data_IF_614719747695
#
_entry.id   IF_614719747695
#
_cell.length_a   1.000
_cell.length_b   1.000
_cell.length_c   1.000
_cell.angle_alpha   90.00
_cell.angle_beta   90.00
_cell.angle_gamma   90.00
#
_symmetry.space_group_name_H-M   'P 1'
#
loop_
_entity.id
_entity.type
_entity.pdbx_description
1 polymer ?
#
# COMPACT_ATOMS: atom_id res chain seq x y z
N UNK A 1 -7.89 22.53 -9.10
CA UNK A 1 -6.87 23.53 -9.80
C UNK A 1 -7.80 24.28 -10.70
N UNK A 2 -9.03 23.92 -11.41
CA UNK A 2 -9.55 25.50 -12.02
C UNK A 2 -9.82 26.47 -11.11
N UNK A 3 -10.33 26.04 -10.00
CA UNK A 3 -10.59 27.01 -8.75
C UNK A 3 -9.16 27.67 -8.45
N UNK A 4 -8.44 27.28 -8.09
CA UNK A 4 -6.85 28.29 -8.55
C UNK A 4 -6.23 28.80 -9.66
N UNK A 5 -6.45 28.86 -10.26
CA UNK A 5 -6.45 29.55 -11.31
C UNK A 5 -6.88 30.99 -11.05
N UNK A 6 -7.59 31.10 -10.01
CA UNK A 6 -8.22 32.84 -9.78
C UNK A 6 -8.20 32.89 -8.45
N UNK A 7 -7.33 32.08 -7.36
CA UNK A 7 -6.89 32.35 -6.39
C UNK A 7 -6.07 34.15 -6.35
N UNK A 8 -6.45 34.93 -5.40
CA UNK A 8 -5.45 35.77 -5.35
C UNK A 8 -4.96 35.67 -3.70
N UNK A 9 -4.44 34.40 -2.95
CA UNK A 9 -3.96 34.81 -1.52
C UNK A 9 -3.04 32.94 -1.93
N UNK A 10 -1.95 33.36 -1.18
CA UNK A 10 -1.65 31.99 -1.20
C UNK A 10 -2.15 30.40 -0.42
N UNK A 11 -3.18 31.69 0.96
CA UNK A 11 -3.89 30.64 1.49
C UNK A 11 -5.06 30.08 0.67
N UNK A 12 -5.72 30.69 -0.18
CA UNK A 12 -6.78 30.05 -1.20
C UNK A 12 -5.67 28.98 -1.93
N UNK A 13 -4.49 29.08 -2.63
CA UNK A 13 -4.14 28.41 -2.97
C UNK A 13 -4.11 26.84 -2.80
N UNK A 14 -3.54 26.91 -0.85
CA UNK A 14 -3.52 25.43 -0.42
C UNK A 14 -4.56 24.84 0.12
N UNK A 15 -5.98 26.01 0.16
CA UNK A 15 -7.20 25.14 0.29
C UNK A 15 -7.39 24.81 -1.74
N UNK A 16 -7.49 25.45 -2.37
CA UNK A 16 -8.09 24.53 -3.69
C UNK A 16 -6.84 23.86 -4.47
N UNK A 17 -5.93 24.35 -4.69
CA UNK A 17 -4.52 23.31 -5.10
C UNK A 17 -4.08 21.84 -3.97
N UNK A 18 -4.38 22.68 -3.03
CA UNK A 18 -4.28 21.05 -1.90
C UNK A 18 -5.01 20.41 -1.24
N UNK A 19 -5.70 20.94 -1.10
CA UNK A 19 -6.57 19.56 0.02
C UNK A 19 -7.65 19.93 -1.05
N UNK A 20 -9.01 20.50 -1.80
CA UNK A 20 -9.57 20.26 -3.01
C UNK A 20 -9.40 18.98 -4.02
N UNK A 21 -8.20 19.58 -4.57
CA UNK A 21 -7.83 18.46 -5.92
C UNK A 21 -7.36 17.13 -4.93
N UNK A 22 -5.97 17.68 -3.62
CA UNK A 22 -6.05 16.26 -3.24
C UNK A 22 -7.14 15.16 -2.86
N UNK A 23 -8.15 15.94 -2.43
CA UNK A 23 -9.74 14.68 -1.98
C UNK A 23 -9.76 14.35 -2.83
N UNK A 24 -10.35 15.07 -4.68
CA UNK A 24 -10.29 14.79 -5.17
C UNK A 24 -9.61 13.54 -6.59
N UNK A 25 -8.23 13.83 -6.17
CA UNK A 25 -7.65 12.28 -6.11
C UNK A 25 -7.43 11.42 -5.69
N UNK A 26 -7.76 11.53 -4.32
CA UNK A 26 -7.88 10.51 -3.25
C UNK A 26 -9.62 9.46 -3.85
N UNK A 27 -10.63 10.13 -3.70
CA UNK A 27 -11.85 9.46 -4.40
C UNK A 27 -11.29 9.15 -6.06
N UNK A 28 -10.12 9.19 -6.84
CA UNK A 28 -10.00 8.54 -8.23
C UNK A 28 -9.32 7.39 -7.59
N UNK A 29 -8.28 7.39 -6.85
CA UNK A 29 -7.17 6.62 -6.82
C UNK A 29 -7.57 5.22 -6.01
N UNK A 30 -8.73 5.49 -4.49
CA UNK A 30 -9.28 4.49 -3.83
C UNK A 30 -10.32 3.60 -4.61
N UNK A 31 -10.99 3.80 -5.39
CA UNK A 31 -11.80 3.34 -6.44
C UNK A 31 -11.47 2.13 -7.07
N UNK A 32 -10.62 3.01 -8.04
CA UNK A 32 -9.31 2.46 -8.83
C UNK A 32 -8.71 1.35 -8.54
N UNK A 33 -8.14 1.24 -7.30
CA UNK A 33 -7.32 -0.35 -6.48
C UNK A 33 -8.84 -1.55 -6.29
N UNK A 34 -9.60 -0.42 -6.41
CA UNK A 34 -10.49 -1.69 -5.52
C UNK A 34 -11.11 -2.18 -6.88
N UNK A 35 -11.70 -1.65 -7.89
CA UNK A 35 -12.33 -2.63 -8.76
C UNK A 35 -11.50 -3.44 -9.73
N UNK A 36 -10.13 -3.20 -9.77
CA UNK A 36 -8.93 -3.92 -10.43
C UNK A 36 -8.97 -5.16 -9.52
N UNK A 37 -8.72 -5.00 -7.90
CA UNK A 37 -8.94 -6.19 -7.57
C UNK A 37 -10.29 -7.17 -7.16
N UNK A 38 -11.17 -7.13 -8.05
CA UNK A 38 -12.51 -7.40 -8.59
C UNK A 38 -12.66 -7.77 -9.83
N UNK A 39 -12.29 -7.44 -10.50
CA UNK A 39 -12.22 -7.81 -11.65
C UNK A 39 -11.17 -8.83 -12.29
N UNK A 40 -10.08 -8.68 -11.70
CA UNK A 40 -8.90 -9.39 -11.75
C UNK A 40 -8.22 -10.45 -11.05
N UNK A 41 -8.91 -11.35 -10.36
CA UNK A 41 -8.40 -12.32 -9.32
C UNK A 41 -7.34 -13.39 -9.85
N UNK A 42 -6.82 -13.95 -11.00
CA UNK A 42 -5.60 -14.81 -11.02
C UNK A 42 -4.95 -13.73 -11.36
N UNK A 43 -4.63 -13.10 -12.17
CA UNK A 43 -3.87 -11.55 -12.52
C UNK A 43 -3.90 -10.61 -11.69
N UNK A 44 -4.01 -10.60 -10.32
CA UNK A 44 -4.21 -9.18 -10.12
C UNK A 44 -2.66 -8.72 -9.84
N UNK A 45 -1.58 -9.53 -9.51
CA UNK A 45 -0.17 -8.46 -9.33
C UNK A 45 -0.01 -7.72 -10.92
N UNK A 46 -0.04 -8.41 -11.77
CA UNK A 46 0.06 -7.95 -13.25
C UNK A 46 -0.86 -6.69 -13.70
N UNK A 47 -1.97 -6.67 -13.30
CA UNK A 47 -3.23 -5.34 -13.46
C UNK A 47 -2.69 -4.46 -12.61
N UNK A 48 -2.20 -4.56 -10.91
CA UNK A 48 -2.33 -3.83 -10.11
C UNK A 48 -0.61 -3.49 -10.84
N UNK A 49 0.28 -3.93 -11.19
CA UNK A 49 1.44 -3.66 -11.64
C UNK A 49 1.43 -2.91 -12.71
N UNK A 50 0.57 -2.82 -13.60
CA UNK A 50 0.27 -2.08 -14.95
C UNK A 50 -0.22 -0.67 -14.10
N UNK A 51 -1.39 -0.56 -13.56
CA UNK A 51 -1.91 0.66 -13.41
C UNK A 51 -0.66 1.20 -12.69
N UNK A 52 -0.42 0.94 -11.58
CA UNK A 52 1.14 1.75 -10.55
C UNK A 52 1.88 2.52 -12.20
N UNK A 53 2.40 1.39 -12.67
CA UNK A 53 3.62 1.91 -13.60
C UNK A 53 2.75 3.07 -15.20
N UNK A 54 1.35 3.80 -14.38
CA UNK A 54 0.96 4.81 -15.30
C UNK A 54 1.47 6.00 -14.43
N UNK A 55 1.72 6.09 -13.11
CA UNK A 55 2.32 7.09 -12.57
C UNK A 55 3.55 7.42 -13.05
N UNK A 56 4.60 6.99 -13.24
CA UNK A 56 5.56 7.58 -13.88
C UNK A 56 5.59 8.01 -15.23
N UNK A 57 4.89 7.34 -15.84
CA UNK A 57 4.19 7.71 -17.44
C UNK A 57 4.24 9.29 -17.05
N UNK A 58 3.01 9.76 -16.64
CA UNK A 58 2.05 10.74 -16.40
C UNK A 58 3.17 11.79 -15.85
N UNK A 59 3.80 11.26 -14.54
CA UNK A 59 5.30 12.08 -14.41
C UNK A 59 6.07 12.89 -15.23
N UNK A 60 6.58 11.72 -16.25
CA UNK A 60 7.46 11.64 -17.26
C UNK A 60 7.21 12.82 -18.13
N UNK A 61 5.88 12.72 -18.32
CA UNK A 61 5.27 13.95 -19.42
C UNK A 61 4.64 15.12 -18.96
N UNK A 62 3.96 14.86 -17.95
CA UNK A 62 3.45 16.35 -17.36
C UNK A 62 4.59 17.25 -16.93
N UNK A 63 5.77 16.44 -16.26
CA UNK A 63 7.00 17.73 -16.05
C UNK A 63 6.99 18.85 -17.47
N UNK A 64 8.24 18.36 -18.37
CA UNK A 64 8.29 19.60 -19.13
C UNK A 64 6.74 19.89 -20.00
N UNK A 65 5.79 19.46 -20.14
CA UNK A 65 4.37 19.84 -20.70
C UNK A 65 3.84 20.92 -19.39
N UNK A 66 3.74 21.06 -17.84
CA UNK A 66 4.14 21.85 -17.04
C UNK A 66 4.78 23.13 -17.01
N UNK A 67 5.72 22.77 -17.71
CA UNK A 67 6.81 23.96 -17.93
C UNK A 67 6.79 24.89 -19.15
N UNK A 68 6.16 24.02 -20.21
CA UNK A 68 5.63 24.62 -21.31
C UNK A 68 4.56 25.17 -21.18
N UNK A 69 3.03 24.94 -20.42
CA UNK A 69 2.30 25.65 -20.25
C UNK A 69 2.88 27.08 -19.45
N UNK A 70 3.72 26.49 -18.39
CA UNK A 70 3.98 27.96 -17.41
C UNK A 70 4.57 29.73 -18.64
N UNK A 71 5.50 28.72 -19.68
CA UNK A 71 5.79 29.41 -20.07
C UNK A 71 4.82 30.23 -21.38
N UNK A 72 4.08 29.75 -21.92
CA UNK A 72 3.32 29.94 -22.88
C UNK A 72 2.02 31.04 -22.56
N UNK A 73 1.41 30.15 -21.39
CA UNK A 73 -0.10 30.59 -20.47
C UNK A 73 0.06 31.22 -19.10
N UNK A 74 1.51 31.29 -18.58
CA UNK A 74 1.33 31.67 -17.21
C UNK A 74 1.01 30.60 -16.67
N UNK A 75 1.33 31.24 -15.24
CA UNK A 75 0.55 30.18 -13.98
C UNK A 75 -0.62 29.71 -13.74
N UNK A 76 -1.66 30.67 -14.12
CA UNK A 76 -2.85 30.84 -14.04
C UNK A 76 -3.29 30.11 -15.33
N UNK A 77 -3.00 30.31 -16.41
CA UNK A 77 -3.84 29.42 -17.49
C UNK A 77 -3.21 27.82 -17.21
N UNK A 78 -1.69 27.55 -16.94
CA UNK A 78 -1.14 26.20 -16.65
C UNK A 78 -2.74 25.43 -15.70
N UNK A 79 -2.36 25.97 -14.28
CA UNK A 79 -4.10 25.17 -13.51
C UNK A 79 -5.20 25.33 -14.30
N UNK A 80 -5.62 26.23 -15.35
CA UNK A 80 -6.80 25.71 -15.93
C UNK A 80 -6.65 24.54 -16.66
N UNK A 81 -5.77 24.92 -17.65
CA UNK A 81 -5.44 23.35 -18.47
C UNK A 81 -5.27 22.07 -17.82
N UNK A 82 -4.68 21.90 -16.16
CA UNK A 82 -4.57 20.59 -15.98
C UNK A 82 -5.37 20.52 -14.98
N UNK A 83 -7.00 21.47 -14.75
CA UNK A 83 -7.44 21.15 -14.11
C UNK A 83 -8.26 20.27 -15.37
N UNK A 84 -8.79 21.18 -16.75
CA UNK A 84 -9.20 20.39 -17.52
C UNK A 84 -8.37 18.97 -17.83
N UNK A 85 -6.96 18.42 -17.39
CA UNK A 85 -6.78 16.92 -18.03
C UNK A 85 -7.33 16.49 -16.89
N UNK A 86 -7.03 17.21 -15.36
CA UNK A 86 -7.60 16.17 -14.48
C UNK A 86 -9.36 15.71 -14.27
N UNK A 87 -9.89 16.53 -15.15
CA UNK A 87 -11.86 16.40 -15.44
C UNK A 87 -11.94 15.03 -16.61
N UNK A 88 -10.60 14.88 -17.35
CA UNK A 88 -10.46 13.62 -18.18
C UNK A 88 -10.87 12.11 -17.12
N UNK A 89 -9.97 12.50 -15.48
CA UNK A 89 -10.12 11.18 -15.01
C UNK A 89 -11.32 10.73 -14.66
N UNK A 90 -12.70 11.56 -14.93
CA UNK A 90 -14.31 11.61 -14.71
C UNK A 90 -14.56 10.47 -15.59
N UNK A 91 -14.26 10.54 -16.73
CA UNK A 91 -14.14 9.84 -18.01
C UNK A 91 -13.62 8.37 -17.93
N UNK A 92 -12.36 7.97 -17.15
CA UNK A 92 -11.82 7.15 -17.32
C UNK A 92 -12.29 6.59 -15.82
N UNK A 93 -12.77 7.20 -15.03
CA UNK A 93 -13.52 6.61 -14.00
C UNK A 93 -15.02 6.20 -14.55
N UNK A 94 -15.94 6.31 -15.50
CA UNK A 94 -17.07 5.82 -15.95
C UNK A 94 -16.47 4.91 -16.98
N UNK A 95 -15.96 4.41 -16.97
CA UNK A 95 -15.38 2.83 -17.35
C UNK A 95 -15.29 2.42 -16.15
N UNK A 96 -15.96 2.05 -15.17
CA UNK A 96 -15.65 1.25 -14.08
C UNK A 96 -17.29 0.81 -13.38
N UNK A 97 -17.21 -0.57 -14.60
CA UNK A 97 -18.51 -1.10 -14.58
C UNK A 97 -18.80 -1.61 -13.33
N UNK A 98 -19.68 -1.43 -12.40
CA UNK A 98 -19.77 -2.81 -10.96
C UNK A 98 -19.80 -4.32 -11.87
N UNK A 99 -19.30 -5.92 -11.26
CA UNK A 99 -19.86 -7.02 -11.56
C UNK A 99 -20.72 -7.20 -10.83
N UNK A 100 -21.89 -7.53 -10.81
CA UNK A 100 -23.06 -8.14 -10.13
C UNK A 100 -22.75 -9.23 -9.86
N UNK A 101 -23.75 -9.43 -8.50
CA UNK A 101 -23.55 -11.00 -8.27
C UNK A 101 -24.42 -12.40 -9.27
N UNK A 102 -23.70 -13.28 -8.90
CA UNK A 102 -23.93 -14.39 -10.26
C UNK A 102 -25.81 -14.17 -10.33
N UNK A 103 -26.27 -14.04 -11.26
CA UNK A 103 -28.03 -14.06 -11.48
C UNK A 103 -28.37 -14.91 -11.15
N UNK A 104 -28.78 -15.50 -10.28
CA UNK A 104 -29.92 -16.11 -9.61
C UNK A 104 -31.17 -15.90 -10.27
N UNK A 105 -32.22 -17.17 -10.75
CA UNK A 105 -33.40 -16.48 -11.76
C UNK A 105 -34.58 -15.85 -10.94
N UNK A 106 -34.57 -14.29 -11.95
CA UNK A 106 -35.36 -13.37 -10.93
C UNK A 106 -36.84 -14.19 -10.77
N UNK A 107 -37.17 -15.08 -10.31
CA UNK A 107 -38.77 -14.86 -9.70
C UNK A 107 -39.62 -13.71 -9.20
N UNK A 108 -40.20 -12.75 -10.04
CA UNK A 108 -41.22 -11.58 -9.55
C UNK A 108 -41.99 -10.99 -9.02
N UNK A 109 -42.16 -12.78 -8.09
CA UNK A 109 -43.17 -12.33 -6.80
C UNK A 109 -43.27 -12.80 -5.69
N UNK A 110 -42.16 -12.66 -5.27
CA UNK A 110 -41.80 -12.66 -3.67
C UNK A 110 -41.53 -11.08 -2.87
N UNK A 111 -41.29 -10.25 -4.12
CA UNK A 111 -41.10 -8.59 -3.64
C UNK A 111 -42.28 -7.57 -3.43
N UNK A 112 -43.61 -8.06 -3.53
CA UNK A 112 -44.77 -7.33 -3.60
C UNK A 112 -45.07 -7.70 -1.67
N UNK A 113 -44.85 -8.66 -1.16
CA UNK A 113 -45.33 -8.99 0.60
C UNK A 113 -44.10 -8.49 1.23
N UNK A 114 -43.29 -8.22 0.40
CA UNK A 114 -41.85 -7.62 1.49
C UNK A 114 -42.06 -6.10 1.92
N UNK A 115 -42.59 -5.45 0.55
CA UNK A 115 -42.65 -4.01 1.16
C UNK A 115 -44.16 -3.37 1.40
N UNK A 116 -45.51 -4.31 1.86
CA UNK A 116 -46.48 -4.53 2.59
C UNK A 116 -46.10 -4.59 4.04
N UNK A 117 -45.33 -5.27 4.32
CA UNK A 117 -44.97 -5.64 5.75
C UNK A 117 -44.18 -4.52 6.44
N UNK A 118 -43.16 -3.75 5.59
CA UNK A 118 -42.45 -2.92 6.17
C UNK A 118 -43.31 -1.51 6.43
N UNK A 119 -44.74 -1.24 5.60
CA UNK A 119 -45.64 -0.10 6.13
C UNK A 119 -46.53 -0.16 7.24
N UNK A 120 -46.80 -1.12 7.62
CA UNK A 120 -47.41 -1.49 8.71
C UNK A 120 -46.58 -1.80 10.04
N UNK A 121 -45.32 -1.59 9.93
CA UNK A 121 -44.38 -1.22 10.96
C UNK A 121 -44.54 0.18 11.66
N UNK A 122 -44.42 0.96 10.53
CA UNK A 122 -44.24 2.34 10.97
C UNK A 122 -45.35 3.29 11.42
N UNK A 123 -46.54 2.33 11.48
CA UNK A 123 -47.43 2.91 12.25
C UNK A 123 -48.14 3.08 14.04
N UNK A 124 -47.52 1.86 14.40
CA UNK A 124 -47.60 1.71 15.88
C UNK A 124 -46.66 1.77 16.75
N UNK A 125 -45.62 3.05 16.36
CA UNK A 125 -44.31 4.03 17.20
C UNK A 125 -45.18 5.32 17.53
N UNK A 126 -45.93 5.77 17.46
CA UNK A 126 -46.56 7.18 17.98
C UNK A 126 -46.88 7.42 19.04
N UNK A 127 -47.59 6.55 19.54
CA UNK A 127 -47.98 6.71 21.04
C UNK A 127 -47.77 5.47 22.02
N UNK A 128 -46.34 6.96 22.64
CA UNK A 128 -46.16 6.78 24.37
C UNK A 128 -44.82 7.99 24.38
N UNK A 129 -45.50 9.22 24.33
CA UNK A 129 -44.79 10.10 24.99
C UNK A 129 -44.43 9.89 27.00
N UNK A 130 -43.32 9.08 27.52
CA UNK A 130 -43.46 9.46 28.88
C UNK A 130 -41.86 9.01 29.23
N UNK A 131 -41.32 10.12 30.08
CA UNK A 131 -40.39 10.70 30.51
C UNK A 131 -38.95 9.88 30.91
N UNK A 132 -37.85 10.35 30.64
CA UNK A 132 -36.69 9.73 31.38
C UNK A 132 -35.41 10.14 30.85
N UNK A 133 -34.51 10.74 31.07
CA UNK A 133 -33.24 11.02 31.05
C UNK A 133 -31.72 10.42 30.40
N UNK A 134 -31.29 11.15 29.51
CA UNK A 134 -29.75 10.81 29.79
C UNK A 134 -28.92 9.35 29.02
N UNK A 135 -28.14 9.35 28.13
CA UNK A 135 -26.67 9.27 27.49
C UNK A 135 -26.66 8.00 26.65
N UNK A 136 -26.84 8.02 25.21
CA UNK A 136 -27.04 6.79 24.62
C UNK A 136 -26.51 6.91 23.12
N UNK A 137 -26.01 7.90 22.52
CA UNK A 137 -25.77 8.43 21.32
C UNK A 137 -23.60 8.40 21.17
N UNK A 138 -22.59 8.00 21.55
CA UNK A 138 -21.65 8.23 21.52
C UNK A 138 -20.86 6.39 21.41
N UNK A 139 -21.78 5.50 21.35
CA UNK A 139 -21.20 3.80 21.58
C UNK A 139 -21.46 3.31 19.96
N UNK A 140 -21.98 4.06 19.19
CA UNK A 140 -22.66 3.04 18.30
C UNK A 140 -21.46 3.69 17.04
N UNK A 141 -20.72 5.18 16.88
CA UNK A 141 -20.01 5.38 16.07
C UNK A 141 -18.40 4.66 16.40
N UNK A 142 -18.41 4.32 17.62
CA UNK A 142 -16.91 3.85 17.70
C UNK A 142 -16.72 2.46 17.56
N UNK A 143 -17.51 1.57 18.03
CA UNK A 143 -17.85 0.32 17.50
C UNK A 143 -17.84 0.20 16.14
N UNK A 144 -19.16 0.90 15.19
CA UNK A 144 -18.53 0.68 13.83
C UNK A 144 -17.13 0.91 13.20
N UNK A 145 -16.53 2.07 13.65
CA UNK A 145 -14.92 2.89 13.56
C UNK A 145 -13.86 1.60 13.81
N UNK A 146 -14.14 0.68 14.84
CA UNK A 146 -13.43 -0.79 14.95
C UNK A 146 -13.37 -1.91 14.51
N UNK A 147 -14.73 -1.47 13.80
CA UNK A 147 -15.06 -2.31 12.39
C UNK A 147 -14.05 -2.31 11.63
N UNK A 148 -14.01 -1.18 11.08
CA UNK A 148 -13.13 -0.84 9.52
C UNK A 148 -11.52 -0.28 9.98
N UNK A 149 -11.08 0.21 11.34
CA UNK A 149 -9.93 0.20 11.93
C UNK A 149 -9.80 -1.31 12.95
N UNK A 150 -9.15 -2.22 12.11
CA UNK A 150 -8.73 -3.29 13.22
C UNK A 150 -7.38 -2.95 14.15
N UNK A 151 -7.66 -2.19 14.87
CA UNK A 151 -6.75 -1.62 15.91
C UNK A 151 -5.94 -3.04 17.05
N UNK A 152 -6.54 -4.10 16.56
CA UNK A 152 -5.56 -5.22 16.64
C UNK A 152 -4.45 -5.14 16.18
N UNK A 153 -4.04 -4.78 14.86
CA UNK A 153 -2.93 -4.70 13.95
C UNK A 153 -1.88 -4.07 14.72
N UNK A 154 -1.78 -2.85 15.82
CA UNK A 154 -0.97 -2.52 16.59
C UNK A 154 -0.50 -3.25 17.60
N UNK A 155 -1.37 -4.00 17.97
CA UNK A 155 -0.45 -4.92 19.10
C UNK A 155 0.90 -7.05 17.93
N UNK A 156 1.08 -6.59 16.80
CA UNK A 156 1.34 -7.35 16.23
C UNK A 156 2.60 -6.46 15.88
N UNK A 157 3.80 -7.11 16.49
CA UNK A 157 5.32 -6.32 16.56
C UNK A 157 5.41 -6.08 15.23
N UNK A 158 5.67 -7.03 14.57
CA UNK A 158 6.35 -6.84 13.01
C UNK A 158 5.83 -5.82 12.31
N UNK A 159 3.97 -5.59 12.59
CA UNK A 159 3.76 -4.37 12.15
C UNK A 159 4.05 -3.09 12.57
N UNK A 160 3.98 -3.21 14.14
CA UNK A 160 4.57 -1.96 14.66
C UNK A 160 6.07 -1.43 14.31
N UNK A 161 6.95 -2.23 14.56
CA UNK A 161 8.20 -2.22 13.49
C UNK A 161 7.84 -1.36 12.43
N UNK A 162 7.19 -2.27 11.62
CA UNK A 162 6.91 -1.25 9.84
C UNK A 162 6.81 0.03 9.72
N UNK A 163 5.34 0.34 10.96
CA UNK A 163 5.03 1.17 11.03
C UNK A 163 6.19 2.49 11.57
N UNK A 164 6.84 2.09 12.60
CA UNK A 164 7.71 3.18 12.86
C UNK A 164 8.70 3.40 12.00
N UNK A 165 9.04 2.86 11.28
CA UNK A 165 10.10 3.36 10.05
C UNK A 165 9.71 3.53 8.85
N UNK A 166 8.41 3.22 8.82
CA UNK A 166 7.45 4.34 7.67
C UNK A 166 7.55 5.68 7.72
N UNK A 167 7.28 6.00 9.30
CA UNK A 167 7.07 7.08 9.41
C UNK A 167 8.25 8.10 9.45
N UNK A 168 9.38 7.35 10.00
CA UNK A 168 10.87 7.90 10.27
C UNK A 168 11.61 8.35 8.34
N UNK A 169 10.69 7.25 7.58
CA UNK A 169 11.40 7.06 6.19
C UNK A 169 10.62 7.90 5.37
N UNK A 170 9.26 8.77 5.61
CA UNK A 170 7.96 9.79 4.72
C UNK A 170 8.67 10.84 5.37
N UNK A 171 9.25 10.88 6.25
CA UNK A 171 9.92 12.48 6.68
C UNK A 171 10.97 13.15 5.56
N UNK A 172 11.33 11.85 5.28
CA UNK A 172 12.56 12.22 4.44
C UNK A 172 12.21 12.10 3.00
N UNK A 173 11.53 11.31 2.54
CA UNK A 173 11.32 10.45 1.39
C UNK A 173 10.76 11.16 0.28
N UNK A 174 9.89 12.86 0.30
CA UNK A 174 9.48 13.17 -1.01
C UNK A 174 9.58 14.60 -0.76
N UNK A 175 10.75 15.07 0.03
CA UNK A 175 11.27 16.56 -0.17
C UNK A 175 12.12 16.75 -1.21
N UNK A 176 13.05 15.42 -1.25
CA UNK A 176 14.14 15.52 -2.60
C UNK A 176 13.31 15.38 -4.12
N UNK A 177 12.37 14.79 -4.25
CA UNK A 177 11.83 14.78 -5.27
C UNK A 177 10.91 16.69 -5.69
N UNK A 178 10.45 17.21 -4.75
CA UNK A 178 9.75 18.21 -4.39
C UNK A 178 11.11 19.43 -4.85
N UNK A 179 11.90 19.52 -4.47
CA UNK A 179 13.08 20.18 -4.24
C UNK A 179 14.18 19.85 -5.41
N UNK A 180 14.05 19.32 -6.41
CA UNK A 180 15.24 18.70 -7.65
C UNK A 180 15.19 19.62 -8.42
N UNK A 181 13.62 20.42 -8.84
CA UNK A 181 14.06 20.66 -10.14
C UNK A 181 14.12 22.89 -9.15
N UNK A 182 13.65 22.99 -8.23
CA UNK A 182 14.35 24.38 -7.70
C UNK A 182 15.93 24.20 -7.38
N UNK A 183 16.39 23.20 -6.66
CA UNK A 183 17.58 23.18 -6.86
C UNK A 183 18.51 22.79 -8.49
N UNK A 184 18.07 21.97 -9.31
CA UNK A 184 18.42 22.49 -10.21
C UNK A 184 18.61 24.09 -10.76
N UNK A 185 17.63 24.95 -11.10
CA UNK A 185 17.55 26.20 -10.72
C UNK A 185 18.50 27.31 -10.39
N UNK A 186 18.43 26.56 -9.08
CA UNK A 186 19.67 27.52 -7.78
C UNK A 186 21.22 27.33 -8.24
N UNK A 187 21.32 25.78 -8.78
CA UNK A 187 22.83 25.50 -9.31
C UNK A 187 22.78 26.50 -10.95
N UNK A 188 21.93 27.12 -11.84
CA UNK A 188 22.24 28.11 -12.95
C UNK A 188 21.65 27.21 -13.79
N UNK A 189 21.10 26.10 -13.90
CA UNK A 189 20.98 25.20 -15.18
C UNK A 189 19.26 25.81 -15.56
N UNK A 190 19.10 25.69 -16.67
CA UNK A 190 18.04 26.29 -17.29
C UNK A 190 16.71 25.53 -16.98
N UNK A 191 15.76 25.91 -16.91
CA UNK A 191 13.82 25.64 -16.34
C UNK A 191 13.88 24.19 -16.77
N UNK A 192 13.86 24.19 -18.12
CA UNK A 192 13.71 22.85 -19.32
C UNK A 192 14.40 21.78 -19.09
N UNK A 193 15.26 22.03 -18.14
CA UNK A 193 16.66 20.86 -18.32
C UNK A 193 16.66 20.26 -16.80
N UNK A 194 15.58 21.05 -15.79
CA UNK A 194 15.49 20.89 -14.44
C UNK A 194 13.98 20.24 -14.74
N UNK A 195 13.15 20.53 -15.29
CA UNK A 195 11.78 19.55 -15.65
C UNK A 195 12.43 17.95 -16.53
N UNK A 196 13.17 18.18 -17.00
CA UNK A 196 13.88 17.34 -17.53
C UNK A 196 14.43 15.96 -16.59
N UNK A 197 15.14 16.61 -15.65
CA UNK A 197 15.68 15.85 -15.11
C UNK A 197 14.43 14.91 -13.73
N UNK A 198 13.40 15.81 -13.57
CA UNK A 198 12.12 15.11 -13.27
C UNK A 198 11.52 13.61 -14.22
N UNK A 199 11.75 13.77 -15.34
CA UNK A 199 11.26 12.68 -16.59
C UNK A 199 12.22 11.89 -16.44
N UNK A 200 14.10 12.09 -16.73
CA UNK A 200 14.75 11.00 -16.35
C UNK A 200 14.45 10.20 -15.40
N UNK A 201 13.80 10.50 -13.98
CA UNK A 201 13.75 9.83 -13.00
C UNK A 201 12.62 8.95 -13.03
N UNK A 202 11.49 9.44 -13.85
CA UNK A 202 10.67 8.90 -13.96
C UNK A 202 10.36 7.87 -15.06
N UNK A 203 11.58 7.86 -15.99
CA UNK A 203 11.78 6.71 -16.70
C UNK A 203 12.72 5.76 -16.16
N UNK A 204 13.39 6.07 -15.26
CA UNK A 204 14.14 4.82 -14.77
C UNK A 204 13.25 4.05 -13.53
N UNK A 205 12.54 5.13 -12.94
CA UNK A 205 11.60 4.07 -11.77
C UNK A 205 10.02 3.58 -12.64
N UNK A 206 9.87 3.53 -13.94
CA UNK A 206 9.15 3.03 -14.60
C UNK A 206 9.33 1.27 -14.52
N UNK A 207 10.82 1.58 -15.55
CA UNK A 207 11.68 0.27 -15.28
C UNK A 207 12.08 -0.54 -14.13
N UNK A 208 12.22 0.49 -13.15
CA UNK A 208 13.36 -0.39 -11.66
C UNK A 208 12.42 -0.91 -10.87
N UNK A 209 10.61 -0.37 -11.12
CA UNK A 209 9.28 -0.62 -10.07
C UNK A 209 9.09 -2.20 -10.82
N UNK A 210 9.15 -2.55 -11.79
CA UNK A 210 8.63 -3.76 -12.51
C UNK A 210 10.31 -4.96 -11.93
N UNK A 211 11.13 -4.47 -12.66
CA UNK A 211 11.95 -5.37 -12.00
C UNK A 211 12.39 -5.80 -11.05
N UNK A 212 12.49 -4.73 -9.70
CA UNK A 212 12.77 -5.11 -8.37
C UNK A 212 11.39 -6.14 -7.83
N UNK A 213 10.05 -5.79 -8.55
CA UNK A 213 9.06 -6.56 -8.34
C UNK A 213 8.88 -7.90 -8.30
N UNK A 214 9.92 -8.00 -9.56
CA UNK A 214 10.45 -9.88 -9.90
C UNK A 214 11.24 -10.40 -9.55
N UNK A 215 12.35 -9.16 -8.87
CA UNK A 215 13.69 -9.74 -8.08
C UNK A 215 13.05 -10.16 -6.92
N UNK A 216 11.88 -9.12 -6.66
CA UNK A 216 12.17 -9.27 -4.61
C UNK A 216 11.22 -10.70 -4.70
N UNK A 217 9.99 -11.35 -5.80
CA UNK A 217 9.79 -12.72 -5.76
C UNK A 217 10.54 -14.15 -6.30
N UNK A 218 11.49 -13.63 -6.41
CA UNK A 218 13.15 -14.57 -6.38
C UNK A 218 13.06 -15.46 -5.17
N UNK A 219 13.30 -16.98 -5.44
CA UNK A 219 13.22 -17.73 -3.87
C UNK A 219 13.88 -17.46 -2.85
N UNK A 220 14.94 -16.92 -3.66
CA UNK A 220 16.06 -16.07 -2.51
C UNK A 220 16.02 -14.90 -2.12
N UNK A 221 15.09 -14.25 -2.48
CA UNK A 221 14.78 -12.67 -1.75
C UNK A 221 13.90 -12.41 -0.89
N UNK A 222 12.65 -13.63 -1.41
CA UNK A 222 11.70 -13.90 -1.29
C UNK A 222 10.97 -13.89 0.76
N UNK A 223 12.37 -14.73 0.99
CA UNK A 223 12.06 -15.23 2.74
C UNK A 223 12.66 -14.13 3.70
N UNK A 224 13.52 -12.91 2.89
CA UNK A 224 14.45 -12.18 3.32
C UNK A 224 13.86 -10.16 2.76
N UNK A 225 12.63 -10.55 2.25
CA UNK A 225 12.10 -9.42 1.51
C UNK A 225 12.20 -8.46 2.45
N UNK A 226 11.93 -8.48 3.89
CA UNK A 226 12.19 -6.94 4.87
C UNK A 226 13.40 -6.74 5.27
N UNK A 227 14.74 -7.29 4.82
CA UNK A 227 15.86 -6.91 4.82
C UNK A 227 16.27 -5.85 3.21
N UNK A 228 15.39 -6.90 2.32
CA UNK A 228 16.11 -5.74 0.96
C UNK A 228 15.49 -4.53 0.75
N UNK A 229 13.81 -4.51 1.29
CA UNK A 229 13.03 -3.41 1.59
C UNK A 229 14.29 -2.37 2.89
N UNK A 230 14.86 -2.68 3.83
CA UNK A 230 15.72 -1.65 4.60
C UNK A 230 17.16 -1.67 3.74
N UNK A 231 17.53 -2.43 2.79
CA UNK A 231 18.69 -2.21 1.78
C UNK A 231 18.13 -0.89 0.67
N UNK A 232 16.99 -1.02 0.08
CA UNK A 232 16.50 0.24 -0.66
C UNK A 232 16.02 1.53 -0.01
N UNK A 233 15.88 1.04 1.24
CA UNK A 233 15.49 2.63 1.88
C UNK A 233 17.20 3.52 1.92
N UNK A 234 18.03 2.08 2.81
CA UNK A 234 19.52 2.89 2.71
C UNK A 234 20.15 3.24 1.54
N UNK A 235 20.25 2.90 0.67
CA UNK A 235 20.63 3.05 -0.82
C UNK A 235 19.56 4.37 -0.92
N UNK A 236 18.07 4.50 -1.28
CA UNK A 236 17.88 5.98 -1.47
C UNK A 236 18.17 7.04 -0.57
N UNK A 237 18.70 6.91 0.74
CA UNK A 237 19.39 7.53 1.43
C UNK A 237 20.84 8.22 1.32
N UNK A 238 21.34 7.46 0.82
CA UNK A 238 23.09 7.17 0.38
C UNK A 238 22.97 8.11 -0.96
N UNK A 239 22.14 7.42 -1.95
CA UNK A 239 21.95 8.46 -2.88
C UNK A 239 21.97 10.32 -2.59
N UNK A 240 20.36 10.51 -1.84
CA UNK A 240 20.57 11.58 -1.37
C UNK A 240 21.65 12.66 -0.43
N UNK A 241 22.06 11.25 0.46
CA UNK A 241 23.73 12.49 0.92
C UNK A 241 24.81 12.32 -0.18
N UNK A 242 24.50 12.05 -1.48
CA UNK A 242 25.37 12.51 -2.59
C UNK A 242 24.90 13.12 -3.34
N UNK A 243 23.90 13.76 -3.47
CA UNK A 243 23.86 14.46 -4.31
C UNK A 243 24.10 15.78 -4.20
N UNK A 244 24.68 16.34 -3.03
CA UNK A 244 25.46 17.46 -2.55
C UNK A 244 27.11 17.18 -3.81
N UNK A 245 27.54 16.36 -3.68
CA UNK A 245 28.76 16.08 -4.42
C UNK A 245 28.14 16.39 -5.89
N UNK A 246 27.02 16.11 -6.61
CA UNK A 246 26.74 16.19 -8.03
C UNK A 246 26.96 17.85 -8.65
N UNK A 247 27.94 17.91 -9.07
CA UNK A 247 28.10 19.69 -9.47
C UNK A 247 27.76 19.41 -11.10
N UNK A 248 27.08 20.38 -11.43
CA UNK A 248 26.51 20.36 -13.01
C UNK A 248 25.01 19.99 -13.34
N UNK A 249 24.90 19.76 -15.00
CA UNK A 249 23.74 18.86 -15.33
C UNK A 249 23.94 17.27 -15.22
N UNK A 250 25.23 17.20 -16.02
CA UNK A 250 25.52 16.00 -15.66
C UNK A 250 25.22 15.15 -14.35
N UNK A 251 26.39 15.54 -13.55
CA UNK A 251 26.23 15.19 -12.26
C UNK A 251 24.58 15.22 -11.54
N UNK A 252 23.88 15.82 -12.13
CA UNK A 252 21.99 15.58 -11.58
C UNK A 252 21.93 14.89 -12.49
N UNK A 253 22.31 14.31 -13.56
CA UNK A 253 21.32 13.51 -14.61
C UNK A 253 21.53 12.02 -14.09
N UNK A 254 22.68 11.99 -13.60
CA UNK A 254 23.63 11.00 -12.81
C UNK A 254 22.81 10.18 -11.80
N UNK A 255 22.68 11.65 -10.81
CA UNK A 255 21.98 11.48 -9.89
C UNK A 255 20.56 11.03 -9.52
N UNK A 256 19.87 11.90 -10.62
CA UNK A 256 18.27 11.51 -10.84
C UNK A 256 18.05 10.13 -11.22
N UNK A 257 18.92 9.70 -12.23
CA UNK A 257 19.00 7.46 -12.57
C UNK A 257 18.99 6.82 -11.20
N UNK A 258 19.94 7.51 -10.46
CA UNK A 258 20.13 6.67 -9.50
C UNK A 258 19.00 6.07 -8.53
N UNK A 259 18.73 8.38 -7.97
CA UNK A 259 17.28 8.23 -7.17
C UNK A 259 15.86 7.66 -8.11
N UNK A 260 15.76 7.39 -9.34
CA UNK A 260 14.66 6.90 -9.71
C UNK A 260 14.72 5.57 -9.63
N UNK A 261 15.91 4.97 -9.88
CA UNK A 261 16.54 3.78 -9.67
C UNK A 261 15.78 3.41 -8.05
N UNK A 262 16.21 3.73 -7.18
CA UNK A 262 16.26 3.74 -5.75
C UNK A 262 14.53 4.19 -5.09
N UNK A 263 13.60 5.20 -5.71
CA UNK A 263 12.37 5.15 -5.33
C UNK A 263 11.92 4.29 -6.21
N UNK A 264 11.89 4.09 -7.24
CA UNK A 264 11.16 2.50 -7.54
C UNK A 264 11.03 1.86 -7.06
N UNK A 265 12.62 0.84 -6.27
CA UNK A 265 12.78 -0.15 -5.53
C UNK A 265 12.20 0.04 -3.94
N UNK A 266 12.08 1.39 -3.11
CA UNK A 266 11.19 1.49 -2.19
C UNK A 266 9.67 1.66 -2.60
N UNK A 267 9.27 1.93 -3.68
CA UNK A 267 7.63 2.11 -3.59
C UNK A 267 7.28 0.86 -4.11
N UNK A 268 7.95 -0.30 -4.46
CA UNK A 268 7.93 -1.33 -5.20
C UNK A 268 7.28 -2.49 -3.90
N UNK A 269 8.98 -2.42 -3.11
CA UNK A 269 8.76 -3.11 -2.06
C UNK A 269 7.86 -2.55 -0.66
N UNK A 270 7.41 -1.23 -0.68
CA UNK A 270 6.26 -0.95 0.53
C UNK A 270 5.16 -1.75 0.52
N UNK A 271 4.28 -2.10 -0.33
CA UNK A 271 3.24 -3.07 -0.24
C UNK A 271 3.56 -4.23 -0.17
N UNK A 272 4.46 -4.79 -0.42
CA UNK A 272 5.06 -6.03 -0.83
C UNK A 272 5.58 -7.13 0.54
N UNK A 273 6.15 -6.02 1.25
CA UNK A 273 6.69 -6.25 2.66
C UNK A 273 4.98 -6.07 3.77
N UNK A 274 4.55 -5.04 3.51
CA UNK A 274 3.01 -4.89 4.48
C UNK A 274 2.43 -6.02 4.23
N UNK A 275 2.35 -6.47 2.94
CA UNK A 275 1.34 -7.75 2.96
C UNK A 275 2.50 -9.32 3.25
N UNK A 276 3.36 -9.35 3.35
CA UNK A 276 4.17 -10.97 3.48
C UNK A 276 3.94 -10.58 5.03
N UNK A 277 3.53 -9.23 5.92
CA UNK A 277 4.00 -9.28 7.36
C UNK A 277 2.27 -9.07 7.95
N UNK A 278 1.72 -9.02 7.21
CA UNK A 278 0.20 -9.07 7.60
C UNK A 278 -0.73 -10.48 6.98
N UNK A 279 -0.39 -10.31 5.88
CA UNK A 279 -1.33 -11.39 5.33
C UNK A 279 -2.36 -10.69 4.14
N UNK A 280 -3.30 -11.62 3.67
CA UNK A 280 -3.68 -10.78 2.41
C UNK A 280 -5.42 -10.43 3.45
N UNK A 281 -5.70 -11.28 4.39
CA UNK A 281 -7.14 -11.36 5.26
C UNK A 281 -7.00 -9.74 5.67
N UNK A 282 -5.73 -9.14 5.94
CA UNK A 282 -5.98 -8.09 7.03
C UNK A 282 -5.04 -6.78 6.45
N UNK A 283 -4.68 -7.35 5.11
CA UNK A 283 -4.19 -5.75 4.50
C UNK A 283 -4.75 -5.05 3.85
N UNK A 284 -5.90 -4.60 3.70
CA UNK A 284 -6.72 -3.62 3.20
C UNK A 284 -6.84 -2.57 4.79
N UNK A 285 -7.38 -3.19 6.20
CA UNK A 285 -6.96 -2.50 7.25
C UNK A 285 -6.10 -1.96 7.24
N UNK A 286 -4.40 -2.73 7.10
CA UNK A 286 -3.15 -2.18 7.58
C UNK A 286 -2.88 -1.16 6.62
N UNK A 287 -3.25 -1.23 5.35
CA UNK A 287 -2.67 -0.13 4.52
C UNK A 287 -3.92 1.05 5.14
N UNK A 288 -4.65 0.93 5.36
CA UNK A 288 -5.30 2.28 5.95
C UNK A 288 -5.43 2.91 7.32
N UNK A 289 -4.43 2.01 8.38
CA UNK A 289 -3.82 2.63 9.52
C UNK A 289 -2.48 3.21 8.97
N UNK A 290 -1.67 2.74 8.06
CA UNK A 290 -0.34 2.99 7.51
C UNK A 290 -0.78 4.32 6.69
N UNK A 291 -1.63 4.48 5.70
CA UNK A 291 -1.48 5.62 5.50
C UNK A 291 -2.30 6.83 6.12
N UNK A 292 -2.75 6.54 7.02
CA UNK A 292 -3.59 7.73 7.90
C UNK A 292 -2.35 8.59 8.87
N UNK A 293 -1.15 7.63 9.52
CA UNK A 293 -0.12 7.53 10.09
C UNK A 293 0.96 8.79 9.32
N UNK A 294 0.73 8.05 7.93
CA UNK A 294 2.20 8.65 7.03
C UNK A 294 1.80 9.97 7.25
N UNK A 295 0.44 9.94 6.33
CA UNK A 295 0.35 11.56 6.10
C UNK A 295 0.63 12.88 6.70
N UNK A 296 0.60 12.51 8.42
CA UNK A 296 1.49 13.84 9.03
C UNK A 296 2.73 13.95 8.56
N UNK A 297 3.42 12.76 8.60
CA UNK A 297 4.87 12.56 7.98
C UNK A 297 5.25 13.63 7.06
N UNK A 298 4.45 13.01 5.63
CA UNK A 298 4.24 13.38 4.59
C UNK A 298 4.06 14.86 4.56
N UNK A 299 3.24 15.47 4.82
CA UNK A 299 2.60 16.80 4.99
C UNK A 299 3.92 17.47 5.86
N UNK A 300 4.72 17.01 6.55
CA UNK A 300 5.48 17.75 7.60
C UNK A 300 6.52 18.20 6.77
N UNK A 301 7.35 16.80 5.80
CA UNK A 301 8.25 16.72 5.66
C UNK A 301 9.24 17.54 4.37
N UNK A 302 8.51 17.94 3.54
CA UNK A 302 8.77 19.01 2.38
C UNK A 302 8.84 20.63 3.65
N UNK A 303 8.20 21.35 4.24
CA UNK A 303 8.19 22.36 5.17
C UNK A 303 9.32 22.40 6.39
N UNK A 304 9.50 21.33 6.69
CA UNK A 304 10.97 21.30 7.64
C UNK A 304 12.27 21.37 6.57
N UNK A 305 11.69 21.03 5.72
CA UNK A 305 12.97 20.54 4.64
C UNK A 305 13.25 22.41 3.72
N UNK A 306 11.98 23.15 3.56
CA UNK A 306 12.50 24.71 3.30
C UNK A 306 12.11 25.38 4.74
N UNK A 307 11.75 25.31 5.54
CA UNK A 307 12.46 25.93 6.36
C UNK A 307 14.72 26.10 6.59
N UNK A 308 14.87 24.75 6.47
CA UNK A 308 16.34 24.22 6.48
C UNK A 308 16.77 25.32 5.03
N UNK A 309 16.03 25.36 4.02
CA UNK A 309 16.77 26.11 2.95
C UNK A 309 16.58 27.35 3.18
N UNK A 310 15.72 27.98 4.13
CA UNK A 310 15.54 29.40 4.11
C UNK A 310 16.57 30.37 5.33
N UNK A 311 17.13 28.88 6.06
CA UNK A 311 17.83 29.46 6.92
C UNK A 311 19.09 29.78 6.87
N UNK A 312 19.42 28.63 6.13
CA UNK A 312 20.71 28.14 5.66
C UNK A 312 21.05 28.59 4.51
N UNK A 313 20.38 28.70 3.59
CA UNK A 313 20.49 29.65 2.19
C UNK A 313 20.99 28.59 0.90
N UNK A 314 20.92 27.28 1.67
CA UNK A 314 21.78 26.41 0.75
C UNK A 314 20.54 24.88 0.57
N UNK A 315 20.48 24.68 -0.53
CA UNK A 315 19.66 23.28 -0.47
C UNK A 315 20.49 22.03 -0.38
N UNK A 316 22.27 21.61 -0.63
CA UNK A 316 22.78 21.12 0.22
C UNK A 316 22.06 20.16 1.75
N UNK A 317 21.55 21.19 2.51
CA UNK A 317 21.58 20.91 4.08
C UNK A 317 20.13 20.04 4.09
N UNK A 318 19.46 20.27 3.33
CA UNK A 318 17.43 19.70 2.58
C UNK A 318 18.24 18.35 2.04
N UNK A 319 19.21 18.25 1.34
CA UNK A 319 19.43 16.68 0.76
C UNK A 319 20.24 16.34 1.92
N UNK A 320 21.39 16.69 2.27
CA UNK A 320 22.07 15.75 3.67
C UNK A 320 20.94 15.18 4.97
N UNK A 321 20.07 16.18 4.96
CA UNK A 321 18.76 15.65 6.00
C UNK A 321 17.89 14.91 5.44
N UNK A 322 17.25 15.12 4.37
CA UNK A 322 16.71 13.98 3.72
C UNK A 322 17.24 12.12 4.05
N UNK A 323 18.33 12.58 3.24
CA UNK A 323 19.51 11.59 3.56
C UNK A 323 19.64 10.66 4.67
N UNK A 324 20.22 11.46 5.35
CA UNK A 324 20.45 11.49 6.98
C UNK A 324 19.49 10.61 7.60
N UNK A 325 17.74 11.62 7.62
CA UNK A 325 16.99 10.69 8.28
C UNK A 325 16.61 8.72 7.37
N UNK A 326 16.57 9.20 6.35
CA UNK A 326 16.58 8.07 5.38
C UNK A 326 17.36 6.49 5.70
N UNK A 327 18.32 6.86 5.72
CA UNK A 327 19.62 5.97 6.47
C UNK A 327 19.26 5.87 7.84
N UNK A 328 18.87 6.02 8.29
CA UNK A 328 18.76 6.25 9.92
C UNK A 328 17.23 5.52 9.98
N UNK A 329 16.50 5.85 9.26
CA UNK A 329 15.15 5.14 8.83
C UNK A 329 15.11 3.08 8.63
N UNK A 330 16.34 3.30 7.59
CA UNK A 330 16.36 2.24 7.03
C UNK A 330 17.05 0.93 7.61
N UNK A 331 18.73 1.56 8.54
CA UNK A 331 19.51 0.83 9.45
C UNK A 331 18.20 0.18 10.56
N UNK A 332 17.44 1.44 11.32
CA UNK A 332 16.45 0.99 12.10
C UNK A 332 15.50 -0.51 11.68
N UNK A 333 14.94 -0.53 10.25
CA UNK A 333 14.61 -1.44 10.33
C UNK A 333 15.03 -2.54 9.99
N UNK A 334 16.61 -2.48 8.98
CA UNK A 334 17.36 -3.70 9.60
C UNK A 334 17.79 -4.03 10.61
N UNK A 335 17.63 -3.47 11.90
CA UNK A 335 17.96 -3.98 13.13
C UNK A 335 16.90 -4.61 13.77
N UNK A 336 15.49 -3.52 14.08
CA UNK A 336 14.82 -4.22 14.38
C UNK A 336 14.15 -5.56 13.19
N UNK A 337 13.95 -5.64 12.19
CA UNK A 337 13.69 -7.00 11.49
C UNK A 337 14.63 -8.10 11.73
N UNK A 338 15.96 -8.08 12.20
CA UNK A 338 17.39 -8.86 12.92
C UNK A 338 16.41 -9.20 14.15
N UNK A 339 15.59 -8.37 15.42
CA UNK A 339 15.63 -8.72 16.16
C UNK A 339 14.25 -9.54 16.07
N UNK A 340 13.27 -9.28 14.74
CA UNK A 340 12.20 -9.83 14.58
C UNK A 340 12.47 -11.11 14.55
N UNK A 341 12.51 -11.85 13.55
CA UNK A 341 13.19 -13.04 13.25
C UNK A 341 14.16 -13.73 13.94
N UNK A 342 15.02 -13.19 14.85
CA UNK A 342 15.64 -13.80 16.35
C UNK A 342 14.61 -14.61 17.19
N UNK A 343 14.12 -13.60 17.39
CA UNK A 343 12.16 -13.79 18.60
C UNK A 343 11.78 -14.73 17.63
N UNK A 344 11.50 -14.94 16.57
CA UNK A 344 10.43 -15.82 15.37
C UNK A 344 10.83 -17.34 15.95
N UNK A 345 12.54 -17.06 15.51
CA UNK A 345 13.14 -18.21 15.36
C UNK A 345 12.87 -19.12 16.74
N UNK A 346 13.10 -18.20 18.05
CA UNK A 346 12.94 -18.55 19.43
C UNK A 346 11.88 -19.08 19.93
N UNK A 347 10.30 -18.51 19.66
CA UNK A 347 9.42 -19.02 19.52
C UNK A 347 8.98 -20.36 18.96
N UNK A 348 9.51 -20.60 17.29
CA UNK A 348 9.48 -21.25 16.99
C UNK A 348 9.92 -22.98 17.67
N UNK A 349 11.02 -22.72 18.22
CA UNK A 349 11.88 -23.67 18.98
C UNK A 349 11.39 -23.73 20.09
N UNK A 350 10.46 -23.08 20.87
CA UNK A 350 10.05 -23.16 22.43
C UNK A 350 8.77 -23.99 21.82
N UNK A 351 7.91 -23.68 20.33
CA UNK A 351 6.40 -24.44 20.73
C UNK A 351 6.92 -25.86 19.92
N UNK A 352 8.13 -26.28 19.23
CA UNK A 352 8.51 -27.39 18.84
C UNK A 352 9.40 -28.30 20.22
N UNK A 353 9.38 -27.42 21.33
CA UNK A 353 10.20 -28.14 22.46
C UNK A 353 8.56 -28.83 23.15
N UNK A 354 7.78 -27.51 23.43
CA UNK A 354 6.50 -28.12 23.60
C UNK A 354 5.90 -29.30 23.04
N UNK A 355 5.69 -29.54 22.10
CA UNK A 355 4.80 -30.39 21.18
C UNK A 355 6.10 -31.93 20.98
N UNK A 356 7.05 -31.97 21.44
CA UNK A 356 7.63 -32.54 21.92
C UNK A 356 7.81 -33.23 22.94
N UNK A 357 7.36 -33.01 24.22
CA UNK A 357 6.71 -32.80 25.19
C UNK A 357 5.94 -33.69 25.43
N UNK A 358 4.78 -32.84 24.70
CA UNK A 358 3.47 -34.06 24.81
C UNK A 358 3.36 -34.80 24.16
N UNK A 359 4.02 -35.13 23.13
CA UNK A 359 4.08 -36.61 22.62
C UNK A 359 4.62 -37.77 22.99
N UNK A 360 5.79 -36.97 23.92
CA UNK A 360 6.41 -38.37 24.78
C UNK A 360 5.35 -38.26 26.28
N UNK A 361 4.56 -37.36 26.66
CA UNK A 361 3.78 -37.48 27.82
C UNK A 361 2.44 -38.68 26.86
N UNK A 362 2.21 -38.40 25.49
CA UNK A 362 1.50 -39.47 25.38
C UNK A 362 1.92 -40.89 25.11
N UNK A 363 2.30 -41.31 26.23
CA UNK A 363 3.12 -42.84 25.50
C UNK A 363 1.69 -43.86 25.35
N UNK A 364 1.93 -44.78 24.79
CA UNK A 364 0.86 -45.90 24.15
C UNK A 364 0.19 -45.93 24.88
N UNK A 365 -1.23 -45.89 24.63
CA UNK A 365 -2.48 -46.06 25.75
C UNK A 365 -2.37 -47.88 25.31
N UNK A 366 -2.11 -48.61 26.70
CA UNK A 366 -2.40 -49.69 26.31
C UNK A 366 -3.82 -49.92 26.37
N UNK A 367 -4.05 -50.76 24.95
CA UNK A 367 -5.52 -51.29 24.56
C UNK A 367 -5.35 -52.37 25.76
N UNK A 368 -6.58 -52.21 27.03
CA UNK A 368 -7.08 -53.37 27.59
C UNK A 368 -8.09 -53.27 26.68
N UNK A 369 -7.70 -54.68 25.80
CA UNK A 369 -9.09 -55.32 25.21
C UNK A 369 -9.61 -56.12 25.93
N UNK A 370 -10.81 -55.67 26.14
CA UNK A 370 -11.83 -56.33 27.11
C UNK A 370 -12.84 -57.06 26.30
N UNK A 371 -13.07 -58.20 25.90
CA UNK A 371 -14.50 -58.68 24.89
C UNK A 371 -15.51 -58.58 25.94
N UNK A 372 -17.03 -58.09 26.00
CA UNK A 372 -18.18 -58.28 25.75
C UNK A 372 -19.18 -57.20 26.04
N UNK A 373 -20.14 -57.13 25.14
CA UNK A 373 -21.70 -56.86 24.84
C UNK A 373 -21.17 -55.30 24.90
N UNK A 374 -22.13 -54.73 23.83
CA UNK A 374 -23.73 -54.78 23.17
C UNK A 374 -24.31 -53.66 23.35
N UNK A 375 -25.36 -53.40 22.93
CA UNK A 375 -26.18 -52.62 22.23
C UNK A 375 -25.98 -51.36 21.81
N UNK A 376 -26.51 -51.24 20.86
CA UNK A 376 -27.03 -49.74 20.25
C UNK A 376 -26.44 -48.10 21.02
N UNK A 377 -26.07 -47.09 20.41
CA UNK A 377 -27.17 -46.00 19.82
C UNK A 377 -26.19 -45.20 19.43
N UNK A 378 -26.62 -44.51 17.84
CA UNK A 378 -26.12 -43.77 17.04
C UNK A 378 -26.87 -41.88 17.19
N UNK A 379 -25.81 -41.31 17.92
CA UNK A 379 -26.08 -39.71 18.28
C UNK A 379 -25.30 -38.95 17.49
N UNK A 380 -25.42 -38.38 16.17
CA UNK A 380 -24.49 -37.22 15.67
C UNK A 380 -23.93 -36.02 16.42
N UNK A 381 -22.95 -35.37 16.45
CA UNK A 381 -23.00 -34.08 16.37
C UNK A 381 -21.58 -33.89 15.65
N UNK A 382 -21.49 -32.58 15.04
CA UNK A 382 -20.40 -32.06 14.01
C UNK A 382 -19.22 -31.23 15.06
N UNK A 383 -17.96 -30.83 14.69
CA UNK A 383 -17.84 -29.76 14.15
C UNK A 383 -16.16 -29.66 14.40
N UNK A 384 -15.59 -29.33 12.55
CA UNK A 384 -14.58 -28.05 12.48
C UNK A 384 -12.55 -28.57 12.68
N UNK A 385 -12.41 -29.88 11.62
CA UNK A 385 -10.90 -29.64 11.23
C UNK A 385 -10.68 -28.28 10.22
N UNK A 386 -9.70 -27.73 11.04
CA UNK A 386 -9.12 -27.10 9.95
C UNK A 386 -7.99 -27.61 9.26
N UNK A 387 -8.14 -27.48 8.35
CA UNK A 387 -7.35 -28.61 6.73
C UNK A 387 -6.03 -27.18 6.70
N UNK A 388 -5.27 -28.33 7.06
CA UNK A 388 -3.78 -27.41 6.55
C UNK A 388 -3.27 -28.57 5.48
N UNK A 389 -3.27 -27.71 4.13
CA UNK A 389 -2.96 -28.55 2.83
C UNK A 389 -1.36 -28.64 3.10
N UNK A 390 -0.07 -29.52 2.82
CA UNK A 390 1.00 -29.38 2.62
C UNK A 390 1.02 -29.95 1.26
N UNK A 391 1.75 -28.69 -0.05
CA UNK A 391 2.38 -28.98 -1.41
C UNK A 391 3.88 -29.58 -0.91
N UNK A 392 4.24 -30.92 -1.64
CA UNK A 392 5.17 -31.57 -1.32
C UNK A 392 4.93 -32.68 -2.51
N UNK A 393 5.00 -32.61 -3.76
CA UNK A 393 5.66 -34.16 -4.48
C UNK A 393 4.12 -34.18 -5.43
N UNK A 394 4.95 -33.31 -6.02
CA UNK A 394 4.55 -33.37 -8.04
C UNK A 394 5.99 -33.66 -8.99
N UNK A 395 6.43 -34.92 -8.77
CA UNK A 395 7.81 -35.30 -9.88
C UNK A 395 7.65 -36.68 -10.22
N UNK A 396 6.61 -37.24 -9.88
CA UNK A 396 6.32 -38.43 -10.15
C UNK A 396 5.22 -39.14 -11.00
N UNK A 397 4.83 -37.81 -11.73
CA UNK A 397 3.40 -38.16 -12.73
C UNK A 397 3.84 -38.51 -13.80
N UNK A 398 5.66 -38.15 -14.28
CA UNK A 398 5.52 -38.14 -15.66
C UNK A 398 6.35 -39.13 -16.45
N UNK A 399 6.25 -40.58 -15.94
CA UNK A 399 7.20 -41.67 -16.13
C UNK A 399 6.31 -42.88 -16.87
N UNK A 400 4.59 -42.69 -16.51
CA UNK A 400 3.71 -44.11 -16.28
C UNK A 400 2.79 -44.16 -18.18
N UNK A 401 3.19 -42.96 -18.92
CA UNK A 401 2.67 -42.46 -19.71
C UNK A 401 3.17 -43.25 -21.40
N UNK A 402 3.86 -44.05 -20.98
CA UNK A 402 5.08 -44.59 -22.56
C UNK A 402 5.12 -45.75 -22.62
N UNK A 403 4.37 -46.54 -22.56
CA UNK A 403 4.31 -48.29 -23.25
C UNK A 403 3.18 -48.81 -23.33
N UNK A 404 3.12 -49.44 -23.88
CA UNK A 404 1.67 -50.58 -24.67
C UNK A 404 0.62 -50.12 -25.86
N UNK A 405 0.97 -50.23 -26.73
CA UNK A 405 0.92 -51.12 -27.85
C UNK A 405 0.05 -50.70 -29.06
N UNK A 406 -0.64 -50.93 -30.22
CA UNK A 406 0.12 -51.62 -31.08
C UNK A 406 -0.79 -51.80 -32.19
N UNK A 407 -0.06 -51.86 -33.41
CA UNK A 407 -1.29 -53.08 -34.61
C UNK A 407 -2.82 -52.09 -34.81
N UNK A 408 -2.30 -51.43 -36.36
CA UNK A 408 -2.47 -52.22 -37.58
C UNK A 408 -2.79 -50.97 -38.70
#
# INVERSE_FOLDING_TARGET
MVSAAFCTSIFQLYLCAGFITGLGLALNLQPSVIIIGKYFLKRRPLANGLAMAGSPVMLCTLAPLNQLLFDNFGWRGSFFILGAILLNCCVAGALFRPIGPPSAPTDKKTNAQAVETLKNKDINMVEMADLGDGEKEDKDCCENFNKFLDLSLFKHRGFLIYLIGNVLMFLGFFAPIVFLAPYAKHLGIDEYSAAFLLSILAIVDMFARPATGLLANSKWIRPKIQYFFSFSIVFNGTCHLLCPLATGYAGLVVYSAFYGLAFGMVCAMLFETLMDLVGASRFTSAVGLVTIVECCTILLGPPIGGTLIDVFGDYKYMFIKCGSVMVLAGTFLFIMNYYNYRMLAKEEKARGKHEKVEERDDGPIRTHTNPKKGETTKLDEKQDGHETFPLKSEEEGLKNGANITSEA
#
